data_IF_285330504122
#
_entry.id   IF_285330504122
#
_cell.length_a   1.000
_cell.length_b   1.000
_cell.length_c   1.000
_cell.angle_alpha   90.00
_cell.angle_beta   90.00
_cell.angle_gamma   90.00
#
_symmetry.space_group_name_H-M   'P 1'
#
loop_
_entity.id
_entity.type
_entity.pdbx_description
1 polymer ?
#
# COMPACT_ATOMS: atom_id res chain seq x y z
N UNK A 1 -4.66 14.63 18.69
CA UNK A 1 -4.19 13.33 19.37
C UNK A 1 -5.59 12.62 19.44
N UNK A 2 -6.32 12.47 20.33
CA UNK A 2 -7.36 11.35 20.87
C UNK A 2 -8.34 11.16 20.13
N UNK A 3 -8.63 12.88 19.56
CA UNK A 3 -10.18 12.14 18.83
C UNK A 3 -9.49 12.38 17.36
N UNK A 4 -8.03 11.93 16.26
CA UNK A 4 -7.76 12.16 15.52
C UNK A 4 -7.73 9.96 15.15
N UNK A 5 -6.99 9.47 16.28
CA UNK A 5 -6.92 8.12 16.33
C UNK A 5 -8.49 7.68 16.62
N UNK A 6 -9.41 8.03 17.09
CA UNK A 6 -11.35 7.49 16.96
C UNK A 6 -11.61 7.98 15.62
N UNK A 7 -11.39 9.29 15.16
CA UNK A 7 -11.96 9.50 13.59
C UNK A 7 -11.32 8.62 12.90
N UNK A 8 -9.98 8.46 12.75
CA UNK A 8 -9.61 7.62 11.84
C UNK A 8 -9.85 6.17 11.65
N UNK A 9 -9.88 5.71 13.35
CA UNK A 9 -10.70 4.51 13.29
C UNK A 9 -12.35 4.10 13.17
N UNK A 10 -12.73 4.84 13.43
CA UNK A 10 -13.92 5.54 12.62
C UNK A 10 -14.24 5.06 11.03
N UNK A 11 -13.11 6.00 10.42
CA UNK A 11 -13.14 5.76 8.51
C UNK A 11 -13.13 4.37 8.61
N UNK A 12 -11.90 3.60 9.11
CA UNK A 12 -11.81 2.25 8.85
C UNK A 12 -12.82 1.39 8.94
N UNK A 13 -13.11 1.43 9.81
CA UNK A 13 -14.97 0.85 10.17
C UNK A 13 -16.01 1.28 9.04
N UNK A 14 -16.07 1.89 8.90
CA UNK A 14 -16.74 2.58 7.63
C UNK A 14 -16.64 1.83 6.38
N UNK A 15 -15.10 1.75 6.11
CA UNK A 15 -14.40 1.38 5.00
C UNK A 15 -14.54 -0.07 4.97
N UNK A 16 -14.23 -0.55 6.18
CA UNK A 16 -14.57 -2.50 6.24
C UNK A 16 -16.01 -2.81 6.42
N UNK A 17 -17.17 -1.62 6.79
CA UNK A 17 -18.28 -1.97 6.11
C UNK A 17 -19.10 -2.14 5.16
N UNK A 18 -18.27 -1.06 4.19
CA UNK A 18 -18.68 -0.76 2.77
C UNK A 18 -18.24 -2.23 2.23
N UNK A 19 -16.99 -2.64 2.06
CA UNK A 19 -16.41 -4.02 1.58
C UNK A 19 -17.10 -5.06 2.10
N UNK A 20 -17.32 -5.14 3.39
CA UNK A 20 -18.28 -6.19 3.81
C UNK A 20 -19.72 -6.87 3.08
N UNK A 21 -20.61 -4.86 2.65
CA UNK A 21 -21.42 -5.30 2.11
C UNK A 21 -21.32 -6.03 1.10
N UNK A 22 -20.82 -4.78 0.57
CA UNK A 22 -20.52 -5.39 -1.41
C UNK A 22 -19.89 -6.98 -1.66
N UNK A 23 -19.03 -7.41 -0.36
CA UNK A 23 -18.92 -8.76 -0.97
C UNK A 23 -19.66 -9.68 -0.64
N UNK A 24 -20.60 -9.70 0.88
CA UNK A 24 -21.95 -10.07 1.03
C UNK A 24 -22.87 -10.25 0.01
N UNK A 25 -22.99 -9.26 -0.92
CA UNK A 25 -24.11 -8.94 -2.13
C UNK A 25 -23.48 -9.39 -2.86
N UNK A 26 -22.21 -9.68 -3.48
CA UNK A 26 -21.45 -10.97 -4.53
C UNK A 26 -21.12 -12.03 -4.38
N UNK A 27 -22.13 -12.55 -3.34
CA UNK A 27 -22.15 -14.03 -2.73
C UNK A 27 -20.77 -14.67 -2.77
N UNK A 28 -19.66 -13.76 -3.15
CA UNK A 28 -18.80 -14.40 -3.09
C UNK A 28 -17.82 -14.74 -1.54
N UNK A 29 -16.77 -15.78 -1.44
CA UNK A 29 -16.61 -16.47 0.09
C UNK A 29 -15.27 -15.28 0.13
N UNK A 30 -14.92 -15.63 1.32
CA UNK A 30 -13.98 -14.40 1.59
C UNK A 30 -12.51 -15.44 0.87
N UNK A 31 -12.73 -16.98 1.07
CA UNK A 31 -11.27 -17.52 1.05
C UNK A 31 -11.01 -17.47 -0.80
N UNK A 32 -12.60 -17.20 -1.33
CA UNK A 32 -12.63 -16.95 -2.85
C UNK A 32 -11.68 -16.02 -3.30
N UNK A 33 -11.82 -14.99 -2.42
CA UNK A 33 -11.55 -13.09 -2.97
C UNK A 33 -9.65 -13.43 -2.32
N UNK A 34 -9.45 -14.15 -1.17
CA UNK A 34 -8.46 -14.17 -0.65
C UNK A 34 -7.33 -15.10 -1.65
N UNK A 35 -7.57 -15.96 -2.47
CA UNK A 35 -7.24 -16.51 -3.87
C UNK A 35 -6.53 -15.75 -4.60
N UNK A 36 -7.74 -15.12 -5.02
CA UNK A 36 -7.70 -14.18 -6.34
C UNK A 36 -7.16 -12.91 -6.22
N UNK A 37 -7.01 -12.39 -5.17
CA UNK A 37 -6.25 -11.17 -5.15
C UNK A 37 -4.89 -11.44 -4.35
N UNK A 38 -4.48 -12.93 -3.75
CA UNK A 38 -3.17 -13.45 -3.00
C UNK A 38 -2.92 -12.51 -1.85
N UNK A 39 -4.20 -12.70 -0.81
CA UNK A 39 -4.21 -11.92 0.30
C UNK A 39 -4.46 -12.97 1.09
N UNK A 40 -4.01 -12.89 2.45
CA UNK A 40 -4.56 -14.31 3.63
C UNK A 40 -6.35 -13.41 3.63
N UNK A 41 -6.96 -14.42 3.87
CA UNK A 41 -8.32 -14.61 4.66
C UNK A 41 -8.37 -14.18 5.69
N UNK A 42 -7.44 -13.74 6.60
CA UNK A 42 -7.19 -13.20 7.64
C UNK A 42 -7.31 -11.18 7.53
N UNK A 43 -6.52 -11.16 6.53
CA UNK A 43 -6.64 -9.71 6.05
C UNK A 43 -7.74 -9.08 6.29
N UNK A 44 -8.18 -9.50 5.09
CA UNK A 44 -9.51 -9.64 4.43
C UNK A 44 -10.43 -9.66 5.24
N UNK A 45 -10.41 -9.75 6.57
CA UNK A 45 -11.66 -10.44 7.64
C UNK A 45 -11.15 -9.43 8.58
N UNK A 46 -9.79 -9.04 8.86
CA UNK A 46 -9.81 -7.85 9.42
C UNK A 46 -10.03 -6.52 8.40
N UNK A 47 -9.56 -6.20 7.38
CA UNK A 47 -10.57 -5.19 6.58
C UNK A 47 -11.79 -5.22 7.03
N UNK A 48 -12.57 -5.69 6.61
CA UNK A 48 -13.78 -6.00 6.62
C UNK A 48 -14.26 -5.68 8.22
N UNK A 49 -14.10 -6.02 9.13
CA UNK A 49 -14.34 -5.26 10.53
C UNK A 49 -13.61 -3.77 11.07
N UNK A 50 -12.51 -3.56 10.20
CA UNK A 50 -12.02 -2.11 10.46
C UNK A 50 -10.91 -1.91 11.44
N UNK A 51 -10.05 -3.36 11.56
CA UNK A 51 -9.50 -3.55 12.39
C UNK A 51 -7.56 -3.86 12.20
N UNK A 52 -8.05 -2.57 11.41
CA UNK A 52 -6.13 -2.25 10.85
C UNK A 52 -4.70 -2.72 11.52
N UNK A 53 -5.10 -2.23 12.94
CA UNK A 53 -4.11 -2.24 14.33
C UNK A 53 -3.31 -3.95 14.27
N UNK A 54 -4.51 -4.81 13.48
CA UNK A 54 -4.02 -5.99 13.71
C UNK A 54 -3.09 -6.57 12.56
N UNK A 55 -2.67 -5.67 11.70
CA UNK A 55 -1.94 -5.72 10.12
C UNK A 55 -0.36 -5.94 11.57
N UNK A 56 0.73 -6.52 10.87
CA UNK A 56 1.95 -6.28 11.25
C UNK A 56 2.38 -5.37 10.20
N UNK A 57 3.32 -4.46 11.68
CA UNK A 57 4.06 -3.30 10.84
C UNK A 57 4.84 -3.73 10.04
N UNK A 58 4.41 -1.93 8.67
CA UNK A 58 5.48 -1.91 7.68
C UNK A 58 3.69 -2.82 6.57
N UNK A 59 2.60 -3.36 6.64
CA UNK A 59 2.08 -3.55 6.02
C UNK A 59 1.42 -2.54 5.06
N UNK A 60 1.85 -2.99 3.48
CA UNK A 60 0.71 -1.66 3.19
C UNK A 60 -0.82 -1.52 3.07
N UNK A 61 -1.47 -1.56 4.52
CA UNK A 61 -3.08 -1.54 4.11
C UNK A 61 -3.81 -0.99 3.16
N UNK A 62 -3.83 0.29 3.12
CA UNK A 62 -4.31 0.80 2.31
C UNK A 62 -4.34 0.04 0.82
N UNK A 63 -3.00 -0.18 0.39
CA UNK A 63 -2.97 -1.11 -1.02
C UNK A 63 -4.09 -2.38 -1.07
N UNK A 64 -4.17 -2.80 -0.23
CA UNK A 64 -5.29 -4.13 0.56
C UNK A 64 -6.18 -3.81 0.18
N UNK A 65 -6.44 -2.66 1.19
CA UNK A 65 -8.09 -2.04 0.91
C UNK A 65 -8.17 -1.87 -0.50
N UNK A 66 -7.64 -0.73 -1.07
CA UNK A 66 -7.64 -0.96 -2.73
C UNK A 66 -8.03 -1.69 -3.61
N UNK A 67 -7.29 -2.79 -3.09
CA UNK A 67 -7.17 -3.90 -4.28
C UNK A 67 -8.57 -4.74 -3.77
N UNK A 68 -9.41 -4.74 -2.52
CA UNK A 68 -10.44 -5.83 -2.26
C UNK A 68 -11.41 -4.41 -2.89
N UNK A 69 -11.63 -3.23 -2.57
CA UNK A 69 -12.27 -2.60 -3.17
C UNK A 69 -12.61 -2.48 -4.68
N UNK A 70 -11.24 -2.68 -5.27
CA UNK A 70 -11.55 -2.46 -7.10
C UNK A 70 -12.26 -4.18 -7.37
N UNK A 71 -11.65 -4.89 -6.33
CA UNK A 71 -12.19 -6.34 -6.82
C UNK A 71 -13.45 -6.53 -7.04
N UNK A 72 -14.16 -5.53 -5.72
CA UNK A 72 -15.58 -5.46 -5.57
C UNK A 72 -16.41 -4.68 -6.43
N UNK A 73 -15.88 -3.77 -7.17
CA UNK A 73 -15.90 -2.57 -7.88
C UNK A 73 -16.83 -1.89 -6.90
N UNK A 74 -16.23 -1.18 -5.41
CA UNK A 74 -16.72 -0.49 -4.66
C UNK A 74 -15.52 0.68 -4.68
N UNK A 75 -16.45 2.04 -4.62
CA UNK A 75 -15.81 3.39 -4.21
C UNK A 75 -15.83 3.31 -3.23
N UNK A 76 -14.67 3.81 -2.85
CA UNK A 76 -14.02 4.62 -1.26
C UNK A 76 -13.21 5.64 -1.48
N UNK A 77 -13.22 6.74 -2.72
CA UNK A 77 -12.74 7.85 -2.68
C UNK A 77 -13.00 8.68 -1.60
N UNK A 78 -13.82 8.33 -1.70
CA UNK A 78 -14.37 10.06 0.05
C UNK A 78 -13.68 9.65 1.20
N UNK A 79 -13.88 7.76 1.59
CA UNK A 79 -13.16 7.57 3.07
C UNK A 79 -11.46 7.62 3.12
N UNK A 80 -11.22 7.43 1.76
CA UNK A 80 -9.57 7.74 1.54
C UNK A 80 -8.96 9.20 1.39
N UNK A 81 -9.86 10.31 1.28
CA UNK A 81 -10.25 11.65 1.32
C UNK A 81 -10.21 12.24 2.87
N UNK A 82 -11.08 11.75 3.56
CA UNK A 82 -11.46 11.37 4.89
C UNK A 82 -10.36 11.57 5.47
N UNK A 83 -9.36 10.00 5.59
CA UNK A 83 -8.59 9.72 6.25
C UNK A 83 -7.35 10.51 5.58
N UNK A 84 -6.99 10.96 4.39
CA UNK A 84 -5.73 12.30 3.89
C UNK A 84 -6.19 13.42 4.64
N UNK A 85 -7.23 13.67 5.07
CA UNK A 85 -7.28 14.85 5.96
C UNK A 85 -7.18 14.98 7.18
N UNK A 86 -6.97 13.93 7.60
CA UNK A 86 -6.54 13.60 9.30
C UNK A 86 -5.54 14.25 9.51
N UNK A 87 -4.48 14.92 8.50
CA UNK A 87 -3.06 14.67 8.72
C UNK A 87 -1.98 13.52 8.37
N UNK A 88 -2.69 12.75 7.27
CA UNK A 88 -1.55 11.56 6.71
C UNK A 88 -1.25 11.85 5.20
N UNK A 89 -0.04 13.22 5.87
CA UNK A 89 0.60 13.49 4.66
C UNK A 89 1.57 12.28 4.89
N UNK A 90 1.64 11.35 5.32
CA UNK A 90 3.01 9.91 5.19
C UNK A 90 3.30 9.86 3.29
N UNK A 91 2.86 10.08 2.66
CA UNK A 91 2.73 10.20 1.32
C UNK A 91 3.33 11.08 0.51
N UNK A 92 3.64 12.39 1.33
CA UNK A 92 4.80 13.28 0.67
C UNK A 92 5.86 12.25 0.63
N UNK A 93 6.12 11.40 1.83
CA UNK A 93 7.27 10.29 2.37
C UNK A 93 7.37 9.07 1.67
N UNK A 94 6.82 8.79 0.83
CA UNK A 94 7.18 7.79 -0.15
C UNK A 94 8.23 8.61 -1.44
N UNK A 95 9.45 9.38 -1.07
CA UNK A 95 10.67 9.14 -1.56
C UNK A 95 11.17 7.92 -1.66
N UNK A 96 10.19 6.62 -1.92
CA UNK A 96 10.88 5.29 -1.99
C UNK A 96 10.19 4.81 -3.43
N UNK A 97 9.33 5.75 -4.16
CA UNK A 97 9.88 5.19 -5.65
C UNK A 97 11.30 5.29 -6.23
N UNK A 98 12.01 4.63 -5.57
CA UNK A 98 13.20 3.74 -5.63
C UNK A 98 13.16 3.59 -7.29
N UNK A 99 13.93 3.50 -8.51
CA UNK A 99 13.23 3.15 -9.92
C UNK A 99 13.46 1.79 -9.53
N UNK A 100 12.74 0.78 -9.80
CA UNK A 100 13.10 -0.63 -9.75
C UNK A 100 13.71 -1.17 -10.26
N UNK A 101 14.49 -0.56 -11.45
CA UNK A 101 15.88 -0.01 -12.05
C UNK A 101 16.52 0.26 -11.84
N UNK A 102 17.62 0.04 -11.75
CA UNK A 102 18.96 1.56 -11.68
C UNK A 102 18.59 1.40 -13.76
N UNK A 103 18.78 2.54 -14.30
CA UNK A 103 19.02 2.61 -15.51
C UNK A 103 20.00 2.14 -16.00
N UNK A 104 20.43 1.25 -17.09
CA UNK A 104 21.38 0.23 -17.80
C UNK A 104 22.70 1.59 -17.66
N UNK A 105 22.54 2.36 -18.42
CA UNK A 105 22.99 3.47 -19.01
C UNK A 105 24.12 4.26 -17.57
N UNK A 106 23.24 4.84 -16.31
CA UNK A 106 23.87 4.54 -15.25
C UNK A 106 24.78 3.50 -14.65
N UNK A 107 24.46 2.38 -15.06
CA UNK A 107 25.61 1.59 -14.20
C UNK A 107 26.46 1.48 -15.66
N UNK A 108 26.25 1.68 -16.73
CA UNK A 108 27.84 1.72 -17.63
C UNK A 108 28.13 2.94 -17.63
N UNK A 109 27.83 4.00 -17.29
CA UNK A 109 28.61 5.29 -16.57
C UNK A 109 29.70 5.15 -15.35
N UNK A 110 28.79 4.79 -14.68
CA UNK A 110 29.78 3.88 -13.15
C UNK A 110 30.43 3.60 -13.13
N UNK A 111 30.68 1.76 -14.11
CA UNK A 111 31.33 1.44 -14.84
C UNK A 111 32.76 2.18 -15.30
N UNK A 112 32.39 2.44 -16.08
CA UNK A 112 33.00 3.18 -17.03
C UNK A 112 34.26 4.16 -16.65
N UNK A 113 33.79 5.14 -15.58
CA UNK A 113 34.18 6.34 -14.61
C UNK A 113 35.13 5.25 -13.98
N UNK A 114 34.88 4.65 -13.53
CA UNK A 114 35.63 3.69 -12.09
C UNK A 114 36.89 3.06 -13.05
N UNK A 115 36.76 2.41 -14.49
CA UNK A 115 37.81 2.15 -15.29
C UNK A 115 39.02 3.17 -15.63
N UNK A 116 38.00 4.29 -15.95
CA UNK A 116 39.11 5.71 -16.09
C UNK A 116 39.97 6.10 -15.17
N UNK A 117 39.39 6.27 -13.69
CA UNK A 117 39.71 6.34 -12.50
C UNK A 117 41.48 5.49 -12.29
N UNK A 118 40.56 4.50 -12.58
CA UNK A 118 41.68 3.21 -12.00
C UNK A 118 42.62 3.21 -13.46
N UNK A 119 42.73 3.27 -14.48
CA UNK A 119 43.91 3.79 -15.94
C UNK A 119 44.86 5.21 -15.23
N UNK A 120 44.33 6.06 -14.71
CA UNK A 120 44.51 7.61 -14.41
C UNK A 120 45.65 6.90 -13.03
N UNK A 121 45.60 6.10 -12.44
CA UNK A 121 46.10 5.57 -11.03
C UNK A 121 47.25 5.16 -11.42
N UNK A 122 47.22 4.12 -12.59
CA UNK A 122 48.28 3.15 -12.91
C UNK A 122 49.44 3.85 -13.75
N UNK A 123 49.03 4.81 -14.74
CA UNK A 123 49.92 5.56 -15.57
C UNK A 123 50.73 7.22 -14.92
N UNK A 124 50.05 7.34 -13.66
CA UNK A 124 50.54 8.38 -13.09
C UNK A 124 50.72 8.33 -11.43
#
# INVERSE_FOLDING_TARGET
MISESIKEKEIYRNIGSKIQIGRKSSRRKINTISKKLNLSSQYLSWIEEGEIHKFPNYTPVDAFIKSYAKFLDIDLSNEFKDLESLGIKKVEKAAKFFPEKLPNDILVFALTSLILIFILIIFF
#
